data_IF_458124408116
#
_entry.id   IF_458124408116
#
_cell.length_a   1.000
_cell.length_b   1.000
_cell.length_c   1.000
_cell.angle_alpha   90.00
_cell.angle_beta   90.00
_cell.angle_gamma   90.00
#
_symmetry.space_group_name_H-M   'P 1'
#
loop_
_entity.id
_entity.type
_entity.pdbx_description
1 polymer ?
#
# COMPACT_ATOMS: atom_id res chain seq x y z
N UNK A 1 26.35 25.81 -32.82
CA UNK A 1 25.89 24.52 -33.28
C UNK A 1 26.65 24.20 -31.76
N UNK A 2 26.50 23.26 -31.07
CA UNK A 2 27.09 23.21 -29.93
C UNK A 2 27.09 21.69 -30.04
N UNK A 3 29.00 21.40 -30.39
CA UNK A 3 29.16 20.24 -30.03
C UNK A 3 29.62 19.67 -28.83
N UNK A 4 29.08 18.53 -28.42
CA UNK A 4 28.93 18.07 -27.34
C UNK A 4 30.60 16.95 -27.30
N UNK A 5 31.62 16.81 -26.29
CA UNK A 5 32.70 16.01 -26.28
C UNK A 5 32.38 14.57 -25.92
N UNK A 6 31.13 14.11 -25.85
CA UNK A 6 30.69 12.77 -26.55
C UNK A 6 30.32 12.41 -27.38
N UNK A 7 30.49 13.49 -28.12
CA UNK A 7 29.76 13.10 -29.98
C UNK A 7 30.66 12.22 -30.16
N UNK A 8 32.19 12.08 -30.26
CA UNK A 8 33.21 10.87 -30.57
C UNK A 8 33.42 9.16 -29.67
N UNK A 9 32.64 9.44 -28.81
CA UNK A 9 32.47 8.00 -28.06
C UNK A 9 31.61 7.19 -28.10
N UNK A 10 32.19 5.45 -28.24
CA UNK A 10 31.69 4.49 -28.44
C UNK A 10 30.59 4.32 -27.56
N UNK A 11 29.24 3.59 -27.60
CA UNK A 11 28.71 3.25 -27.20
C UNK A 11 29.11 2.21 -26.07
N UNK A 12 29.59 1.62 -25.08
CA UNK A 12 30.08 0.52 -24.39
C UNK A 12 28.98 -1.05 -25.39
N UNK A 13 29.26 -2.05 -25.86
CA UNK A 13 28.67 -3.06 -25.98
C UNK A 13 28.16 -3.29 -24.64
N UNK A 14 26.86 -4.55 -24.64
CA UNK A 14 25.88 -4.86 -24.06
C UNK A 14 26.89 -6.42 -23.29
N UNK A 15 27.28 -6.44 -22.39
CA UNK A 15 27.80 -8.11 -21.85
C UNK A 15 26.70 -9.07 -22.25
N UNK A 16 27.82 -10.03 -22.90
CA UNK A 16 26.99 -11.26 -23.72
C UNK A 16 26.53 -11.77 -22.45
N UNK A 17 25.35 -12.63 -22.93
CA UNK A 17 24.24 -13.32 -22.07
C UNK A 17 24.96 -14.77 -22.36
N UNK A 18 24.80 -15.93 -20.95
CA UNK A 18 25.07 -16.83 -20.90
C UNK A 18 23.74 -17.77 -20.95
N UNK A 19 24.39 -19.59 -20.78
CA UNK A 19 23.35 -19.85 -20.78
C UNK A 19 23.20 -20.34 -19.18
N UNK A 20 22.56 -20.46 -18.59
CA UNK A 20 22.22 -21.05 -17.11
C UNK A 20 21.08 -22.23 -17.31
N UNK A 21 21.58 -22.85 -16.45
CA UNK A 21 20.10 -24.40 -16.16
C UNK A 21 19.28 -24.15 -15.85
N UNK A 22 18.10 -24.63 -16.55
CA UNK A 22 16.28 -24.48 -16.06
C UNK A 22 17.04 -24.50 -14.22
N UNK A 23 16.67 -25.45 -13.99
CA UNK A 23 16.84 -25.58 -12.47
C UNK A 23 16.98 -24.39 -11.96
N UNK A 24 18.71 -24.20 -12.00
CA UNK A 24 19.10 -22.55 -11.08
C UNK A 24 17.95 -21.37 -11.35
N UNK A 25 17.55 -21.43 -13.03
CA UNK A 25 16.73 -19.77 -13.18
C UNK A 25 15.34 -20.34 -12.47
N UNK A 26 14.41 -21.36 -12.09
CA UNK A 26 13.53 -22.21 -11.55
C UNK A 26 13.44 -21.77 -10.27
N UNK A 27 14.65 -21.88 -9.52
CA UNK A 27 15.20 -21.50 -7.79
C UNK A 27 14.60 -19.91 -7.85
N UNK A 28 15.07 -19.47 -8.86
CA UNK A 28 14.39 -17.39 -8.82
C UNK A 28 13.19 -17.39 -8.87
N UNK A 29 12.27 -18.10 -9.09
CA UNK A 29 11.08 -17.89 -9.29
C UNK A 29 10.12 -17.83 -7.92
N UNK A 30 8.95 -16.13 -8.00
CA UNK A 30 7.98 -16.13 -7.22
C UNK A 30 8.37 -14.80 -6.69
N UNK A 31 7.22 -14.49 -5.74
CA UNK A 31 6.89 -12.93 -5.70
C UNK A 31 8.49 -12.34 -4.53
N UNK A 32 8.99 -10.90 -5.10
CA UNK A 32 9.59 -10.44 -4.44
C UNK A 32 9.24 -9.31 -3.76
N UNK A 33 9.22 -9.15 -2.44
CA UNK A 33 8.43 -7.80 -2.30
C UNK A 33 10.28 -6.59 -1.78
N UNK A 34 9.50 -5.50 -2.25
CA UNK A 34 10.46 -4.54 -1.64
C UNK A 34 10.10 -4.48 -0.11
N UNK A 35 11.66 -4.34 0.32
CA UNK A 35 12.21 -4.36 1.72
C UNK A 35 13.12 -3.21 2.42
N UNK A 36 13.49 -2.06 1.15
CA UNK A 36 14.21 -0.73 1.44
C UNK A 36 13.39 0.42 0.84
N UNK A 37 11.99 0.29 1.10
CA UNK A 37 11.42 1.72 0.62
C UNK A 37 12.32 2.97 0.86
N UNK A 38 12.24 3.87 0.36
CA UNK A 38 13.24 5.35 0.22
C UNK A 38 12.07 6.21 1.28
N UNK A 39 11.04 5.87 1.77
CA UNK A 39 10.84 7.12 2.59
C UNK A 39 9.90 6.14 3.99
N UNK A 40 10.67 5.53 5.12
CA UNK A 40 9.87 5.26 5.70
C UNK A 40 8.61 5.18 6.10
N UNK A 41 8.10 6.54 6.88
CA UNK A 41 7.14 6.81 7.59
C UNK A 41 5.85 6.95 6.27
N UNK A 42 5.80 7.40 5.58
CA UNK A 42 4.81 7.45 4.13
C UNK A 42 4.64 6.60 3.47
N UNK A 43 5.50 6.03 2.62
CA UNK A 43 5.43 5.24 1.52
C UNK A 43 5.97 3.89 2.15
N UNK A 44 6.61 3.34 3.03
CA UNK A 44 7.03 1.75 3.38
C UNK A 44 5.94 0.85 2.64
N UNK A 45 4.89 1.43 3.48
CA UNK A 45 3.90 0.25 3.13
C UNK A 45 3.04 0.04 2.26
N UNK A 46 2.99 1.44 1.49
CA UNK A 46 2.40 1.35 -0.13
C UNK A 46 3.16 1.15 -0.97
N UNK A 47 4.73 1.74 -0.73
CA UNK A 47 5.43 0.59 -1.42
C UNK A 47 5.74 -0.65 -1.35
N UNK A 48 5.65 -0.98 -0.15
CA UNK A 48 5.67 -2.59 0.41
C UNK A 48 4.70 -3.73 -0.69
N UNK A 49 3.36 -2.92 -0.90
CA UNK A 49 2.59 -3.30 -1.36
C UNK A 49 2.12 -3.27 -2.96
N UNK A 50 2.75 -2.21 -3.47
CA UNK A 50 2.43 -2.21 -4.90
C UNK A 50 3.53 -2.52 -5.81
N UNK A 51 4.46 -1.90 -4.79
CA UNK A 51 6.35 -2.17 -5.72
C UNK A 51 6.91 -3.22 -5.27
N UNK A 52 6.62 -4.66 -6.31
CA UNK A 52 7.25 -6.19 -6.01
C UNK A 52 7.85 -6.71 -7.53
N UNK A 53 7.92 -7.27 -7.55
CA UNK A 53 8.21 -8.41 -8.79
C UNK A 53 8.10 -9.84 -8.89
N UNK A 54 7.03 -10.12 -9.67
CA UNK A 54 6.73 -11.68 -9.87
C UNK A 54 7.91 -11.58 -11.12
N UNK A 55 8.68 -12.81 -10.68
CA UNK A 55 9.41 -13.59 -11.09
C UNK A 55 9.14 -14.74 -11.29
N UNK A 56 9.21 -15.10 -13.14
CA UNK A 56 8.50 -16.36 -13.64
C UNK A 56 9.29 -16.34 -14.45
N UNK A 57 9.55 -17.88 -14.49
CA UNK A 57 10.61 -18.90 -15.76
C UNK A 57 9.45 -18.96 -16.89
N UNK A 58 9.68 -18.40 -18.29
CA UNK A 58 8.59 -18.63 -19.59
C UNK A 58 9.66 -19.36 -20.84
N UNK A 59 9.72 -20.71 -20.60
CA UNK A 59 10.82 -21.06 -21.62
C UNK A 59 11.89 -21.27 -20.78
N UNK A 60 13.00 -20.56 -21.70
CA UNK A 60 14.21 -20.92 -21.53
C UNK A 60 15.17 -19.18 -20.54
N UNK A 61 14.23 -18.44 -20.35
CA UNK A 61 14.38 -16.99 -19.84
C UNK A 61 13.38 -17.07 -18.58
N UNK A 62 13.97 -16.22 -17.61
CA UNK A 62 13.08 -15.25 -16.42
C UNK A 62 12.79 -14.40 -17.41
N UNK A 63 11.20 -13.79 -16.65
CA UNK A 63 10.67 -12.73 -16.87
C UNK A 63 10.09 -12.09 -15.33
N UNK A 64 10.42 -10.78 -15.42
CA UNK A 64 10.07 -9.81 -14.26
C UNK A 64 8.64 -8.64 -14.84
N UNK A 65 8.07 -9.26 -14.32
CA UNK A 65 6.11 -8.50 -14.00
C UNK A 65 6.18 -7.80 -12.44
N UNK A 66 5.44 -6.69 -12.35
CA UNK A 66 5.00 -5.85 -11.16
C UNK A 66 3.74 -5.26 -11.72
N UNK A 67 3.20 -4.19 -10.47
CA UNK A 67 2.30 -3.35 -10.92
C UNK A 67 2.73 -2.50 -11.65
N UNK A 68 1.95 -1.84 -12.61
CA UNK A 68 2.06 -1.08 -13.50
C UNK A 68 3.69 -1.03 -14.25
N UNK A 69 4.44 -2.61 -14.15
CA UNK A 69 5.80 -2.52 -14.67
C UNK A 69 5.40 -3.57 -15.68
N UNK A 70 5.78 -3.62 -17.62
CA UNK A 70 5.68 -4.49 -18.08
C UNK A 70 6.69 -5.65 -17.76
N UNK A 71 5.88 -6.82 -18.34
CA UNK A 71 6.41 -7.99 -18.61
C UNK A 71 7.46 -7.67 -19.25
N UNK A 72 9.25 -8.41 -18.89
CA UNK A 72 10.64 -7.84 -18.84
C UNK A 72 11.00 -9.05 -19.24
N UNK A 73 11.91 -9.37 -20.14
CA UNK A 73 12.68 -10.49 -20.06
C UNK A 73 14.39 -10.36 -19.16
N UNK A 74 14.61 -10.89 -18.26
CA UNK A 74 15.87 -10.71 -17.58
C UNK A 74 17.09 -12.01 -18.71
N UNK A 75 18.16 -11.10 -19.07
CA UNK A 75 19.10 -11.97 -19.39
C UNK A 75 20.00 -12.50 -18.55
N UNK A 76 20.81 -13.69 -18.27
CA UNK A 76 21.85 -13.83 -17.51
C UNK A 76 22.98 -13.96 -18.03
N UNK A 77 23.45 -12.79 -17.14
CA UNK A 77 25.16 -12.43 -17.16
C UNK A 77 26.05 -13.67 -16.32
N UNK A 78 25.64 -14.03 -15.27
CA UNK A 78 26.31 -15.04 -14.27
C UNK A 78 24.88 -15.93 -14.27
N UNK A 79 24.88 -16.79 -13.18
CA UNK A 79 24.06 -17.76 -12.52
C UNK A 79 23.38 -17.02 -11.79
N UNK A 80 23.64 -15.44 -11.08
CA UNK A 80 23.13 -14.94 -10.06
C UNK A 80 22.75 -13.45 -10.50
N UNK A 81 23.43 -13.06 -11.68
CA UNK A 81 23.34 -11.31 -12.17
C UNK A 81 22.54 -11.60 -13.72
N UNK A 82 21.83 -11.13 -13.42
CA UNK A 82 20.99 -10.43 -14.57
C UNK A 82 20.59 -9.08 -15.21
N UNK A 83 20.56 -8.89 -16.63
CA UNK A 83 20.36 -7.57 -17.51
C UNK A 83 19.11 -7.97 -18.00
N UNK A 84 18.40 -6.84 -18.65
CA UNK A 84 17.51 -6.25 -19.76
C UNK A 84 18.13 -6.32 -20.45
N UNK A 85 17.32 -6.84 -21.96
CA UNK A 85 17.46 -6.36 -23.32
C UNK A 85 18.36 -5.35 -23.70
N UNK A 86 17.79 -4.44 -23.22
CA UNK A 86 18.16 -2.75 -23.86
C UNK A 86 19.36 -1.89 -22.78
N UNK A 87 19.64 -2.97 -21.67
CA UNK A 87 20.86 -2.33 -20.82
C UNK A 87 22.04 -2.76 -21.07
N UNK A 88 22.79 -1.95 -20.90
CA UNK A 88 24.64 -2.67 -21.25
C UNK A 88 24.66 -3.16 -20.03
N UNK A 89 24.81 -2.72 -19.02
CA UNK A 89 25.25 -2.76 -17.75
C UNK A 89 24.03 -4.08 -16.85
N UNK A 90 24.56 -4.77 -15.62
CA UNK A 90 23.38 -6.12 -15.34
C UNK A 90 22.90 -4.91 -14.54
N UNK A 91 21.59 -5.12 -13.93
CA UNK A 91 20.82 -4.58 -13.05
C UNK A 91 20.07 -5.34 -12.03
N UNK A 92 20.03 -6.76 -12.35
CA UNK A 92 19.54 -7.02 -10.78
C UNK A 92 20.93 -8.57 -10.71
N UNK A 93 20.85 -8.61 -9.38
CA UNK A 93 21.17 -9.87 -8.48
C UNK A 93 20.28 -10.30 -7.75
N UNK A 94 20.64 -11.48 -8.25
CA UNK A 94 19.73 -12.77 -7.11
C UNK A 94 21.01 -13.14 -5.88
N UNK A 95 20.43 -13.09 -5.08
CA UNK A 95 21.13 -13.17 -3.38
C UNK A 95 20.46 -14.12 -2.44
N UNK A 96 20.98 -14.93 -1.52
CA UNK A 96 20.45 -14.70 -0.11
C UNK A 96 21.13 -14.03 0.98
N UNK A 97 19.79 -13.81 2.13
CA UNK A 97 20.11 -12.63 3.15
C UNK A 97 20.70 -13.87 3.98
N UNK A 98 21.13 -13.40 5.40
CA UNK A 98 21.74 -13.80 6.76
C UNK A 98 20.73 -15.06 6.66
N UNK A 99 19.81 -14.86 6.79
CA UNK A 99 18.73 -16.12 7.25
C UNK A 99 18.52 -17.20 6.20
N UNK A 100 18.89 -17.02 4.69
CA UNK A 100 18.59 -18.28 3.53
C UNK A 100 17.60 -17.81 2.89
N UNK A 101 16.96 -16.80 2.90
CA UNK A 101 15.78 -16.18 2.10
C UNK A 101 16.62 -15.35 1.05
N UNK A 102 15.51 -15.62 -0.36
CA UNK A 102 16.36 -15.70 -1.38
C UNK A 102 15.88 -13.83 -1.37
N UNK A 103 16.86 -13.35 -1.97
CA UNK A 103 16.74 -11.64 -2.44
C UNK A 103 17.14 -11.59 -3.71
N UNK A 104 16.33 -10.34 -3.83
CA UNK A 104 16.51 -9.66 -5.28
C UNK A 104 17.20 -8.09 -5.17
N UNK A 105 18.26 -7.69 -5.59
CA UNK A 105 18.50 -6.38 -5.91
C UNK A 105 18.87 -6.07 -6.89
N UNK A 106 18.23 -4.48 -7.25
CA UNK A 106 17.97 -3.83 -8.17
C UNK A 106 18.06 -2.51 -8.26
N UNK A 107 19.35 -1.11 -8.50
CA UNK A 107 19.91 -0.14 -8.67
C UNK A 107 19.37 0.13 -7.55
N UNK A 108 20.27 -0.36 -5.92
CA UNK A 108 20.05 0.03 -4.92
C UNK A 108 19.07 -0.02 -3.94
N UNK A 109 18.16 -0.89 -4.81
CA UNK A 109 16.61 -1.48 -3.83
C UNK A 109 17.11 -3.30 -3.66
N UNK A 110 16.52 -3.31 -2.41
CA UNK A 110 16.88 -4.58 -2.45
C UNK A 110 15.30 -5.10 -1.69
N UNK A 111 14.80 -6.47 -2.07
CA UNK A 111 13.46 -7.06 -2.13
C UNK A 111 13.91 -8.34 -1.61
N UNK A 112 12.69 -9.10 -0.64
CA UNK A 112 12.98 -10.32 -0.22
C UNK A 112 12.06 -10.86 -0.94
N UNK A 113 11.75 -12.34 -1.47
CA UNK A 113 11.13 -13.20 -1.40
C UNK A 113 9.93 -14.07 -0.76
N UNK A 114 8.75 -13.30 -1.11
CA UNK A 114 7.79 -13.51 -0.18
C UNK A 114 6.48 -14.40 -0.69
N UNK A 115 5.38 -14.90 0.00
CA UNK A 115 4.37 -15.41 -0.85
C UNK A 115 3.18 -14.66 -1.45
N UNK A 116 3.15 -14.51 -2.43
CA UNK A 116 2.07 -13.58 -3.09
C UNK A 116 0.97 -13.82 -3.03
N UNK A 117 0.22 -14.99 -2.29
CA UNK A 117 -0.67 -14.96 -1.35
C UNK A 117 -0.71 -13.88 -0.52
N UNK A 118 -0.16 -13.89 0.70
CA UNK A 118 -0.10 -12.91 1.62
C UNK A 118 -0.10 -11.47 1.17
N UNK A 119 -0.17 -11.03 -0.04
CA UNK A 119 -0.07 -9.89 -0.43
C UNK A 119 -0.99 -9.54 -1.05
N UNK A 120 -1.57 -10.43 -1.68
CA UNK A 120 -2.81 -10.62 -2.26
C UNK A 120 -4.11 -9.94 -1.19
N UNK A 121 -3.99 -11.09 -0.20
CA UNK A 121 -4.74 -11.30 0.89
C UNK A 121 -4.87 -9.93 1.47
N UNK A 122 -3.48 -9.37 2.01
CA UNK A 122 -3.07 -7.61 2.61
C UNK A 122 -3.80 -6.52 1.42
N UNK A 123 -3.44 -6.43 -0.07
CA UNK A 123 -4.11 -5.65 -0.80
C UNK A 123 -5.87 -5.80 -0.49
N UNK A 124 -6.32 -6.94 -0.74
CA UNK A 124 -7.92 -7.00 -0.74
C UNK A 124 -8.03 -6.44 0.21
N UNK A 125 -7.88 -6.79 1.67
CA UNK A 125 -7.97 -5.94 3.27
C UNK A 125 -8.01 -4.57 2.88
N UNK A 126 -6.97 -4.26 2.48
CA UNK A 126 -6.87 -2.45 2.23
C UNK A 126 -8.00 -1.73 1.72
N UNK A 127 -7.44 -2.31 0.70
CA UNK A 127 -8.74 -1.86 -1.11
C UNK A 127 -9.93 -2.00 -0.74
N UNK A 128 -10.58 -3.67 -0.14
CA UNK A 128 -11.93 -3.57 0.32
C UNK A 128 -12.27 -2.89 1.50
N UNK A 129 -11.58 -2.07 2.26
CA UNK A 129 -11.70 -1.23 3.53
C UNK A 129 -11.84 -0.18 2.95
N UNK A 130 -11.03 -0.04 1.63
CA UNK A 130 -11.48 1.69 1.29
C UNK A 130 -12.20 2.16 0.69
N UNK A 131 -12.77 1.13 -0.04
CA UNK A 131 -14.46 0.90 -0.61
C UNK A 131 -15.48 1.28 0.25
N UNK A 132 -15.15 0.03 1.36
CA UNK A 132 -16.39 0.13 1.94
C UNK A 132 -16.50 1.54 3.22
N UNK A 133 -15.23 2.42 3.34
CA UNK A 133 -14.69 3.85 3.91
C UNK A 133 -15.58 4.38 2.96
N UNK A 134 -15.64 4.73 1.82
CA UNK A 134 -16.24 5.68 1.09
C UNK A 134 -17.47 5.36 0.68
N UNK A 135 -18.17 4.30 0.70
CA UNK A 135 -19.42 4.23 0.72
C UNK A 135 -19.93 4.37 2.03
N UNK A 136 -19.69 4.10 3.21
CA UNK A 136 -20.37 4.67 4.15
C UNK A 136 -20.14 5.87 4.31
N UNK A 137 -18.80 6.80 4.26
CA UNK A 137 -19.02 8.27 3.80
C UNK A 137 -20.27 8.89 3.19
N UNK A 138 -20.07 7.87 1.89
CA UNK A 138 -21.15 8.28 0.72
C UNK A 138 -22.70 8.34 1.80
N UNK A 139 -23.06 6.98 2.19
CA UNK A 139 -23.94 7.18 2.78
C UNK A 139 -24.45 7.79 4.38
N UNK A 140 -23.22 8.05 4.66
CA UNK A 140 -23.39 9.42 5.89
C UNK A 140 -24.24 10.53 5.45
N UNK A 141 -23.63 10.91 4.15
CA UNK A 141 -23.91 12.47 3.34
C UNK A 141 -25.42 11.80 3.18
N UNK A 142 -25.70 10.99 2.16
CA UNK A 142 -27.25 10.88 1.85
C UNK A 142 -28.01 10.50 3.49
N UNK A 143 -27.73 10.38 4.52
CA UNK A 143 -28.54 10.19 5.27
C UNK A 143 -28.80 11.71 6.28
N UNK A 144 -27.93 12.34 5.68
CA UNK A 144 -27.89 14.05 6.38
C UNK A 144 -28.80 14.27 5.85
N UNK A 145 -28.58 14.36 3.74
CA UNK A 145 -29.92 14.61 3.78
C UNK A 145 -30.80 14.14 4.36
N UNK A 146 -31.57 13.06 4.16
CA UNK A 146 -32.62 12.71 4.92
C UNK A 146 -33.10 13.21 6.18
N UNK A 147 -31.94 13.59 6.89
CA UNK A 147 -32.39 13.88 8.41
C UNK A 147 -32.74 15.66 7.73
N UNK A 148 -32.02 16.18 7.15
CA UNK A 148 -32.66 17.57 7.12
C UNK A 148 -33.77 18.23 6.45
N UNK A 149 -34.61 16.63 5.52
CA UNK A 149 -35.82 16.95 4.96
C UNK A 149 -36.93 16.30 5.96
N UNK A 150 -36.46 16.17 7.44
CA UNK A 150 -37.19 15.86 8.24
C UNK A 150 -37.75 13.96 7.95
N UNK A 151 -36.77 13.08 7.12
CA UNK A 151 -37.71 11.60 6.73
C UNK A 151 -36.43 10.51 7.61
N UNK A 152 -35.78 11.54 8.39
CA UNK A 152 -35.14 10.54 9.22
C UNK A 152 -34.90 11.28 10.77
N UNK A 153 -34.93 10.86 11.73
CA UNK A 153 -34.40 11.44 13.33
C UNK A 153 -33.52 11.87 13.61
N UNK A 154 -33.26 12.60 13.80
CA UNK A 154 -31.59 13.19 14.05
C UNK A 154 -30.41 11.87 14.72
N UNK A 155 -30.83 11.41 16.11
CA UNK A 155 -30.79 10.24 16.86
C UNK A 155 -30.51 9.16 15.99
N UNK A 156 -31.40 8.87 14.98
CA UNK A 156 -31.36 7.66 13.97
C UNK A 156 -29.87 8.42 13.01
N UNK A 157 -29.88 9.12 12.79
CA UNK A 157 -28.70 9.37 11.85
C UNK A 157 -27.28 9.60 12.33
N UNK A 158 -27.02 10.41 13.93
CA UNK A 158 -25.58 10.09 14.59
C UNK A 158 -25.34 8.77 14.91
N UNK A 159 -26.43 7.76 14.96
CA UNK A 159 -26.13 6.57 15.19
C UNK A 159 -25.56 5.33 14.04
N UNK A 160 -26.19 6.33 13.09
CA UNK A 160 -25.52 5.44 11.78
C UNK A 160 -24.57 5.97 10.96
N UNK A 161 -24.69 7.02 11.68
CA UNK A 161 -23.47 7.78 11.16
C UNK A 161 -22.09 7.54 11.92
N UNK A 162 -21.83 7.09 13.03
CA UNK A 162 -20.76 7.50 13.69
C UNK A 162 -19.38 6.68 12.70
N UNK A 163 -19.59 5.74 11.97
CA UNK A 163 -18.50 5.20 11.49
C UNK A 163 -18.60 5.94 10.23
N UNK A 164 -18.86 6.57 9.89
CA UNK A 164 -18.81 7.77 8.69
C UNK A 164 -18.21 8.84 9.15
N UNK A 165 -17.94 9.09 10.49
CA UNK A 165 -17.35 10.25 10.82
C UNK A 165 -16.12 10.15 11.08
N UNK A 166 -15.85 8.52 11.49
CA UNK A 166 -14.33 7.52 11.63
C UNK A 166 -13.97 7.93 9.81
N UNK A 167 -14.58 7.82 9.21
CA UNK A 167 -13.92 8.15 7.59
C UNK A 167 -13.63 9.43 7.40
N UNK A 168 -14.33 10.29 7.70
CA UNK A 168 -14.05 11.81 7.88
C UNK A 168 -12.97 12.07 8.39
N UNK A 169 -12.76 11.24 9.82
CA UNK A 169 -11.45 11.92 10.44
C UNK A 169 -10.00 11.55 9.83
N UNK A 170 -10.56 10.50 9.18
CA UNK A 170 -9.41 9.39 8.33
C UNK A 170 -9.05 10.44 7.48
N UNK A 171 -9.94 10.72 6.37
CA UNK A 171 -9.69 12.06 5.43
C UNK A 171 -9.28 13.05 5.56
N UNK A 172 -9.76 14.03 6.83
CA UNK A 172 -8.84 14.86 7.61
C UNK A 172 -7.56 14.13 8.00
N UNK A 173 -7.05 13.20 8.17
CA UNK A 173 -5.81 13.24 8.91
C UNK A 173 -4.93 13.01 7.29
N UNK A 174 -5.39 12.32 6.51
CA UNK A 174 -4.42 11.53 5.17
C UNK A 174 -4.30 13.04 4.76
N UNK A 175 -5.18 14.20 4.61
CA UNK A 175 -4.97 15.34 3.74
C UNK A 175 -3.98 16.11 4.42
N UNK A 176 -4.08 16.17 5.88
CA UNK A 176 -2.86 16.58 6.36
C UNK A 176 -1.61 16.19 6.12
N UNK A 177 -1.68 14.96 6.22
CA UNK A 177 -0.48 14.48 6.20
C UNK A 177 0.05 14.43 4.59
N UNK A 178 -1.01 14.59 3.33
CA UNK A 178 -0.53 14.90 2.09
C UNK A 178 -0.45 16.12 2.02
N UNK A 179 -0.85 17.47 2.57
CA UNK A 179 0.15 18.52 2.06
C UNK A 179 1.62 18.66 3.73
N UNK A 180 1.41 18.13 4.59
CA UNK A 180 3.03 18.04 4.72
C UNK A 180 3.63 17.17 3.86
N UNK A 181 3.57 16.28 3.11
CA UNK A 181 4.51 15.45 1.85
C UNK A 181 4.80 16.48 1.28
N UNK A 182 4.07 17.38 0.24
CA UNK A 182 4.56 18.75 -0.33
C UNK A 182 5.53 19.42 0.29
N UNK A 183 5.91 19.98 1.75
CA UNK A 183 6.33 20.76 2.54
C UNK A 183 6.75 19.71 3.97
N UNK A 184 8.13 19.38 3.34
CA UNK A 184 8.67 18.34 4.24
C UNK A 184 9.26 19.01 5.74
N UNK A 185 9.81 20.08 5.28
CA UNK A 185 10.17 20.78 6.82
C UNK A 185 9.32 20.97 8.02
N UNK A 186 7.93 20.78 7.47
CA UNK A 186 6.75 20.86 8.30
C UNK A 186 6.86 19.24 9.13
N UNK A 187 6.82 18.51 8.77
CA UNK A 187 6.60 17.28 9.28
C UNK A 187 7.36 16.69 10.83
N UNK A 188 8.26 17.33 11.38
CA UNK A 188 9.44 17.18 12.25
C UNK A 188 9.13 18.44 12.78
N UNK A 189 8.12 19.11 12.84
CA UNK A 189 7.25 20.34 14.11
C UNK A 189 6.22 20.10 14.30
N UNK A 190 6.41 20.42 15.63
CA UNK A 190 4.62 20.50 16.34
C UNK A 190 4.03 21.93 16.07
N UNK A 191 3.12 21.39 14.63
CA UNK A 191 2.10 22.21 13.79
C UNK A 191 0.93 22.12 13.80
N UNK A 192 -0.10 22.86 13.00
CA UNK A 192 -1.79 22.26 13.64
C UNK A 192 -1.92 20.94 12.50
N UNK A 193 -1.26 20.80 11.58
CA UNK A 193 -1.51 19.64 10.27
C UNK A 193 -0.59 18.67 11.42
N UNK A 194 0.64 18.40 11.72
CA UNK A 194 0.81 17.24 12.34
C UNK A 194 0.18 16.73 13.60
N UNK A 195 -0.60 17.57 14.53
CA UNK A 195 -1.39 17.68 15.49
C UNK A 195 -3.13 17.26 14.82
N UNK A 196 -3.22 17.23 14.08
CA UNK A 196 -4.50 16.89 13.06
C UNK A 196 -4.45 15.66 12.58
N UNK A 197 -3.19 14.75 12.37
CA UNK A 197 -2.76 14.33 12.03
C UNK A 197 -2.51 12.84 13.14
N UNK A 198 -1.90 13.05 13.80
CA UNK A 198 -2.50 12.62 15.25
C UNK A 198 -3.75 12.70 16.07
N UNK A 199 -4.14 13.43 16.15
CA UNK A 199 -5.86 13.05 16.95
C UNK A 199 -6.66 12.99 15.42
N UNK A 200 -6.53 13.00 14.36
CA UNK A 200 -7.62 12.51 13.50
C UNK A 200 -7.43 10.83 13.50
N UNK A 201 -6.20 10.30 13.32
CA UNK A 201 -5.98 9.11 13.39
C UNK A 201 -6.19 8.20 15.05
N UNK A 202 -6.16 8.61 16.01
CA UNK A 202 -6.66 8.34 16.90
C UNK A 202 -8.23 8.47 17.27
N UNK A 203 -8.74 9.56 16.73
CA UNK A 203 -10.60 9.71 16.30
C UNK A 203 -11.29 8.80 15.29
N UNK A 204 -10.02 8.33 14.13
CA UNK A 204 -10.61 7.51 13.23
C UNK A 204 -10.78 6.12 14.03
N UNK A 205 -9.58 5.38 14.84
CA UNK A 205 -9.63 4.37 15.55
C UNK A 205 -10.93 4.41 16.37
N UNK A 206 -10.95 5.05 17.28
CA UNK A 206 -12.16 5.50 18.29
C UNK A 206 -13.40 5.15 17.90
N UNK A 207 -13.79 5.81 16.53
CA UNK A 207 -15.08 6.08 15.90
C UNK A 207 -15.76 4.67 15.47
N UNK A 208 -14.45 4.28 14.63
CA UNK A 208 -14.54 3.04 13.71
C UNK A 208 -14.62 1.86 15.12
N UNK A 209 -14.20 1.61 16.18
CA UNK A 209 -14.64 0.46 16.83
C UNK A 209 -15.58 0.93 17.35
N UNK A 210 -16.12 2.24 18.13
CA UNK A 210 -16.90 2.20 18.76
C UNK A 210 -18.97 2.03 17.69
N UNK A 211 -18.16 2.51 16.28
CA UNK A 211 -19.14 2.54 15.57
C UNK A 211 -19.55 0.71 14.58
N UNK A 212 -18.51 0.07 14.95
CA UNK A 212 -18.98 -1.89 14.82
C UNK A 212 -19.79 -2.01 15.95
N UNK A 213 -19.18 -1.77 17.54
CA UNK A 213 -19.69 -2.06 18.69
C UNK A 213 -21.31 -1.76 18.36
N UNK A 214 -21.68 -0.71 18.22
CA UNK A 214 -22.92 -0.23 18.11
C UNK A 214 -23.68 -1.18 17.27
N UNK A 215 -23.09 -1.28 15.92
CA UNK A 215 -24.01 -1.83 15.06
C UNK A 215 -23.52 -2.96 15.80
N UNK A 216 -22.87 -3.98 15.94
CA UNK A 216 -23.55 -5.54 16.80
C UNK A 216 -24.43 -5.36 17.64
N UNK A 217 -24.07 -4.60 18.65
CA UNK A 217 -25.11 -4.42 20.28
C UNK A 217 -26.65 -4.25 19.86
N UNK A 218 -26.74 -3.52 18.37
CA UNK A 218 -28.50 -3.04 18.19
C UNK A 218 -28.64 -3.65 16.28
N UNK A 219 -27.94 -4.42 16.21
CA UNK A 219 -28.29 -5.47 14.79
C UNK A 219 -29.39 -5.64 15.13
N UNK A 220 -30.25 -6.72 15.95
CA UNK A 220 -31.68 -7.09 16.41
C UNK A 220 -32.48 -5.34 15.97
N UNK A 221 -31.95 -4.20 15.95
CA UNK A 221 -33.19 -3.25 16.58
C UNK A 221 -33.36 -2.63 14.84
N UNK A 222 -32.52 -3.05 14.48
CA UNK A 222 -32.84 -2.91 12.31
C UNK A 222 -33.58 -2.76 11.86
N UNK A 223 -34.89 -2.64 11.46
CA UNK A 223 -36.00 -2.89 10.84
C UNK A 223 -35.34 -3.62 9.42
N UNK A 224 -35.26 -2.36 8.81
CA UNK A 224 -34.15 -3.12 7.22
C UNK A 224 -33.10 -4.18 7.15
N UNK A 225 -33.78 -5.32 6.63
CA UNK A 225 -32.52 -6.20 6.63
C UNK A 225 -31.34 -6.02 5.75
N UNK A 226 -31.60 -4.92 4.60
CA UNK A 226 -30.07 -4.75 3.89
C UNK A 226 -29.65 -3.45 4.46
N UNK A 227 -29.73 -2.73 5.14
CA UNK A 227 -29.33 -1.91 5.46
C UNK A 227 -28.31 -2.41 7.42
N UNK A 228 -29.40 -3.20 7.68
CA UNK A 228 -28.37 -4.18 8.55
C UNK A 228 -27.06 -5.01 8.06
N UNK A 229 -27.03 -5.58 7.24
CA UNK A 229 -26.02 -6.44 6.69
C UNK A 229 -25.21 -5.42 6.40
N UNK A 230 -25.70 -4.45 5.44
CA UNK A 230 -25.05 -3.20 4.34
C UNK A 230 -23.85 -2.59 5.74
N UNK A 231 -24.22 -1.99 6.86
CA UNK A 231 -23.93 -1.89 8.07
C UNK A 231 -22.66 -2.14 8.65
N UNK A 232 -22.89 -3.57 8.68
CA UNK A 232 -22.28 -4.78 9.31
C UNK A 232 -20.72 -5.18 9.09
N UNK A 233 -21.46 -5.41 7.35
CA UNK A 233 -20.01 -5.88 6.51
C UNK A 233 -18.86 -4.28 6.52
N UNK A 234 -19.73 -2.80 6.39
CA UNK A 234 -18.80 -2.06 5.96
C UNK A 234 -17.90 -1.58 6.73
N UNK A 235 -18.32 -1.62 8.44
CA UNK A 235 -18.16 -1.35 9.73
C UNK A 235 -16.73 -2.46 10.10
N UNK A 236 -16.91 -3.76 9.58
CA UNK A 236 -15.98 -4.97 9.54
C UNK A 236 -15.12 -4.32 9.29
N UNK A 237 -14.62 -4.16 7.81
CA UNK A 237 -14.18 -3.70 6.59
C UNK A 237 -13.36 -2.68 7.69
N UNK A 238 -13.74 -1.68 8.03
CA UNK A 238 -13.51 -0.56 8.78
C UNK A 238 -12.72 -0.54 10.12
N UNK A 239 -12.64 -1.88 11.01
CA UNK A 239 -12.21 -2.11 11.34
C UNK A 239 -10.97 -3.17 11.68
N UNK A 240 -10.81 -3.65 10.45
CA UNK A 240 -9.98 -4.47 9.70
C UNK A 240 -8.66 -3.30 9.71
N UNK A 241 -9.19 -2.26 8.64
CA UNK A 241 -8.44 -1.06 8.74
C UNK A 241 -7.96 -0.23 9.90
N UNK A 242 -8.45 -0.88 10.64
CA UNK A 242 -8.08 0.07 11.98
C UNK A 242 -7.08 -1.10 13.01
N UNK A 243 -7.00 -2.14 12.19
CA UNK A 243 -6.19 -3.39 13.40
C UNK A 243 -5.00 -3.16 12.40
N UNK A 244 -5.27 -3.14 10.98
CA UNK A 244 -3.96 -2.78 10.20
C UNK A 244 -3.44 -1.24 10.56
N UNK A 245 -3.95 -0.10 10.44
CA UNK A 245 -2.91 0.80 11.06
C UNK A 245 -2.57 1.05 12.59
N UNK A 246 -2.88 0.37 13.25
CA UNK A 246 -2.74 -0.29 14.21
C UNK A 246 -1.59 -0.70 14.81
N UNK A 247 -1.37 -2.37 13.44
CA UNK A 247 -0.19 -2.92 13.79
C UNK A 247 1.19 -2.11 12.43
N UNK A 248 0.95 -0.91 12.29
CA UNK A 248 2.08 -0.48 11.57
C UNK A 248 2.27 0.41 12.39
N UNK A 249 1.76 1.42 13.35
CA UNK A 249 2.24 2.28 14.65
C UNK A 249 1.59 3.85 13.94
N UNK A 250 0.55 3.29 13.18
CA UNK A 250 0.35 4.64 12.16
C UNK A 250 -0.68 5.84 13.21
N UNK A 251 -1.99 4.37 14.18
CA UNK A 251 -2.69 5.12 14.83
C UNK A 251 -1.70 5.83 16.21
N UNK A 252 -2.00 7.44 16.12
CA UNK A 252 -1.28 8.33 16.81
C UNK A 252 0.12 8.25 16.81
N UNK A 253 0.45 7.97 15.64
CA UNK A 253 2.07 8.19 15.38
C UNK A 253 2.28 9.60 15.14
N UNK A 254 3.03 10.13 16.48
CA UNK A 254 3.58 11.43 16.73
C UNK A 254 5.31 12.25 15.76
N UNK A 255 4.62 12.48 14.55
CA UNK A 255 5.43 13.06 14.14
C UNK A 255 6.81 13.87 14.02
N UNK A 256 6.42 14.39 15.05
CA UNK A 256 8.00 15.70 15.80
C UNK A 256 8.64 15.38 16.81
N UNK A 257 8.03 13.79 17.13
CA UNK A 257 9.29 12.89 17.96
C UNK A 257 10.67 11.84 17.02
N UNK A 258 10.92 12.70 16.27
CA UNK A 258 11.56 11.82 15.64
C UNK A 258 12.60 13.40 14.61
#
# INVERSE_FOLDING_TARGET
MINYLTDSLQTPRPIPSISVSKNTLKSYEGYYQLKSPRFEILNKYLEELFHGYHIELKGDSLHSSGFKRPDQVLLPVTSTIFRKPNENLPSFLFTTNQEGSKVLYEWGTYYEKTSYTKILVTKILILGSLVCGLLLFLSTLFWLFKALFKRLTWKEYYRRSLSGFAVLSLIIAFSSLAYMSANVPLMGTVNFFTITFYLGTLLFAALGIAGFVMTIKRFGQIKNKFTKWYLLITTTWLLALVVFFYHYDWIGLRMWSY
#
